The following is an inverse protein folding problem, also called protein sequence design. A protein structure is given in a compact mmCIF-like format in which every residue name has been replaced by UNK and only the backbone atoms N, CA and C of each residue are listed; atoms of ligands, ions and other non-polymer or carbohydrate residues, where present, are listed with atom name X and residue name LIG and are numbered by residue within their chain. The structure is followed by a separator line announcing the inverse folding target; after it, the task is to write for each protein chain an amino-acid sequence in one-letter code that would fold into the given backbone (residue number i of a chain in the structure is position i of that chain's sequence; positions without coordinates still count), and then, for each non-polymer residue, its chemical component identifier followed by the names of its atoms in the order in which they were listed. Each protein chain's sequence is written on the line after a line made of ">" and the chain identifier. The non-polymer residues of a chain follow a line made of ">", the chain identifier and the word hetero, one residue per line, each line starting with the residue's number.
data_IF_529483822954
#
_entry.id   IF_529483822954
#
_cell.length_a   1.000
_cell.length_b   1.000
_cell.length_c   1.000
_cell.angle_alpha   90.00
_cell.angle_beta   90.00
_cell.angle_gamma   90.00
#
_symmetry.space_group_name_H-M   'P 1'
#
loop_
_entity.id
_entity.type
_entity.pdbx_description
1 polymer ?
#
# COMPACT_ATOMS: atom_id res chain seq x y z
N UNK A 1 0.39 -2.64 -4.43
CA UNK A 1 0.10 -2.31 -3.40
C UNK A 1 -0.75 -2.38 -3.10
N UNK A 2 -1.33 -2.73 -1.47
CA UNK A 2 -1.72 -3.81 -0.92
C UNK A 2 -2.54 -2.33 -0.54
N UNK A 3 -4.29 -2.34 -0.93
CA UNK A 3 -5.45 -1.58 -0.74
C UNK A 3 -5.19 -0.98 0.61
N UNK A 4 -4.94 -1.46 1.46
CA UNK A 4 -5.01 -1.35 3.05
C UNK A 4 -4.94 0.19 3.12
N UNK A 5 -4.06 0.93 3.14
CA UNK A 5 -4.18 1.99 2.69
C UNK A 5 -5.14 2.98 2.79
N UNK A 6 -6.07 2.72 1.16
CA UNK A 6 -6.90 3.70 0.89
C UNK A 6 -8.10 2.99 1.61
N UNK A 7 -8.44 1.69 1.76
CA UNK A 7 -9.70 1.02 2.73
C UNK A 7 -9.26 1.78 4.42
N UNK A 8 -8.40 2.02 5.16
CA UNK A 8 -7.36 2.80 6.31
C UNK A 8 -8.44 4.10 6.35
N UNK A 9 -7.84 5.01 5.11
CA UNK A 9 -8.08 6.14 5.14
C UNK A 9 -9.72 6.72 4.36
N UNK A 10 -9.99 5.53 3.85
CA UNK A 10 -11.45 5.66 3.98
C UNK A 10 -12.49 5.22 4.81
N UNK A 11 -11.70 4.10 6.17
CA UNK A 11 -12.67 3.86 7.28
C UNK A 11 -12.43 4.93 7.95
N UNK A 12 -11.20 5.58 8.01
CA UNK A 12 -11.69 7.29 9.38
C UNK A 12 -12.64 7.92 8.69
N UNK A 13 -12.91 7.84 6.72
CA UNK A 13 -13.94 8.82 7.39
C UNK A 13 -15.17 8.28 7.87
N UNK A 14 -15.44 7.12 8.01
CA UNK A 14 -17.03 6.78 8.70
C UNK A 14 -17.22 6.82 10.29
N UNK A 15 -16.19 6.74 11.02
CA UNK A 15 -15.92 6.57 12.76
C UNK A 15 -15.79 7.96 13.30
N UNK A 16 -17.16 9.45 12.98
CA UNK A 16 -17.01 10.56 13.67
C UNK A 16 -17.78 10.22 14.96
N UNK A 17 -18.10 9.32 15.74
CA UNK A 17 -18.17 9.18 17.13
C UNK A 17 -17.81 7.97 17.70
N UNK A 18 -16.81 7.85 18.27
CA UNK A 18 -16.71 7.50 19.77
C UNK A 18 -15.15 7.31 20.19
N UNK A 19 -14.43 7.63 21.47
CA UNK A 19 -13.35 6.96 22.22
C UNK A 19 -11.98 7.21 21.57
N UNK A 20 -11.58 8.70 21.16
CA UNK A 20 -10.20 8.97 21.66
C UNK A 20 -9.04 8.18 21.85
N UNK A 21 -8.91 7.16 20.63
CA UNK A 21 -7.46 6.94 20.50
C UNK A 21 -7.21 7.28 19.27
N UNK A 22 -7.08 8.64 19.38
CA UNK A 22 -6.21 9.71 18.19
C UNK A 22 -5.07 8.63 17.83
N UNK A 23 -4.68 7.89 16.60
CA UNK A 23 -3.95 7.60 16.42
C UNK A 23 -2.51 8.21 15.64
N UNK A 24 -2.18 9.43 15.85
CA UNK A 24 -1.90 10.47 15.32
C UNK A 24 -0.49 10.30 14.26
N UNK A 25 0.04 8.81 14.34
CA UNK A 25 1.41 8.91 14.06
C UNK A 25 1.03 7.14 13.58
N UNK A 26 0.39 7.32 12.43
CA UNK A 26 0.31 5.94 11.62
C UNK A 26 1.32 5.69 10.69
N UNK A 27 1.85 5.04 10.41
CA UNK A 27 2.90 4.92 9.43
C UNK A 27 2.56 3.81 8.61
N UNK A 28 2.53 3.47 6.96
CA UNK A 28 2.31 2.59 6.13
C UNK A 28 3.57 2.41 6.00
N UNK A 29 3.65 1.05 6.63
CA UNK A 29 4.80 0.21 6.45
C UNK A 29 4.16 -0.98 5.44
N UNK A 30 4.98 -1.15 3.89
CA UNK A 30 4.16 -1.78 2.62
C UNK A 30 4.73 -1.56 2.08
N UNK A 31 4.77 -2.56 0.93
CA UNK A 31 4.88 -2.38 -0.50
C UNK A 31 5.08 -0.77 -1.37
N UNK A 32 6.19 -0.45 -1.56
CA UNK A 32 6.17 0.74 -2.38
C UNK A 32 6.79 0.39 -3.96
N UNK A 33 6.51 1.11 -4.39
CA UNK A 33 6.25 1.32 -6.28
C UNK A 33 7.90 1.11 -6.55
N UNK A 34 9.27 1.58 -5.78
CA UNK A 34 10.38 1.09 -5.99
C UNK A 34 10.68 -0.57 -4.94
N UNK A 35 10.12 -0.93 -3.74
CA UNK A 35 10.04 -2.52 -3.77
C UNK A 35 9.87 -3.23 -4.56
N UNK A 36 8.33 -2.90 -5.63
CA UNK A 36 7.80 -3.72 -6.31
C UNK A 36 8.62 -3.94 -7.19
N UNK A 37 9.23 -3.14 -7.94
CA UNK A 37 10.12 -2.86 -9.44
C UNK A 37 11.39 -3.54 -9.07
N UNK A 38 11.92 -3.90 -7.57
CA UNK A 38 12.93 -4.17 -7.79
C UNK A 38 12.99 -6.00 -7.11
N UNK A 39 12.10 -5.91 -6.20
CA UNK A 39 11.94 -7.55 -5.77
C UNK A 39 10.40 -8.57 -6.22
N UNK A 40 9.52 -7.62 -6.66
CA UNK A 40 8.27 -8.46 -6.95
C UNK A 40 8.47 -9.09 -8.91
N UNK A 41 8.98 -10.17 -9.01
CA UNK A 41 8.32 -10.93 -10.64
C UNK A 41 7.21 -10.20 -11.17
N UNK A 42 7.20 -10.00 -12.86
CA UNK A 42 6.20 -9.54 -13.26
C UNK A 42 5.02 -10.63 -13.56
N UNK A 43 5.09 -11.75 -13.68
CA UNK A 43 4.37 -12.64 -13.21
C UNK A 43 3.71 -13.09 -11.82
N UNK A 44 4.07 -12.29 -10.57
CA UNK A 44 3.61 -12.05 -9.46
C UNK A 44 2.47 -11.27 -9.20
N UNK A 45 3.03 -10.29 -10.61
CA UNK A 45 1.60 -9.08 -10.23
C UNK A 45 0.47 -9.09 -11.08
N UNK A 46 -0.80 -9.12 -9.94
CA UNK A 46 -2.27 -9.19 -10.42
C UNK A 46 -2.32 -7.93 -11.27
N UNK A 47 -3.75 -8.03 -12.25
CA UNK A 47 -4.04 -7.06 -12.54
C UNK A 47 -5.12 -6.25 -11.53
N UNK A 48 -5.44 -4.87 -11.69
CA UNK A 48 -5.74 -4.40 -10.59
C UNK A 48 -7.86 -4.64 -11.29
N UNK A 49 -8.51 -4.97 -10.11
CA UNK A 49 -9.79 -5.20 -10.39
C UNK A 49 -10.66 -3.47 -10.99
N UNK A 50 -11.75 -3.77 -11.50
CA UNK A 50 -12.42 -2.37 -12.10
C UNK A 50 -12.94 -1.62 -10.64
N UNK A 51 -13.03 -2.38 -9.80
CA UNK A 51 -13.45 -1.33 -8.58
C UNK A 51 -12.38 -0.47 -7.70
N UNK A 52 -11.18 -1.15 -7.35
CA UNK A 52 -9.92 -0.83 -7.22
C UNK A 52 -8.91 0.62 -7.78
N UNK A 53 -9.36 0.07 -9.00
CA UNK A 53 -9.23 0.95 -9.98
C UNK A 53 -9.77 2.56 -10.45
N UNK A 54 -11.32 2.44 -9.81
CA UNK A 54 -12.42 3.32 -9.65
C UNK A 54 -11.73 4.41 -8.44
N UNK A 55 -11.47 3.19 -6.93
CA UNK A 55 -11.51 3.78 -5.79
C UNK A 55 -9.90 4.57 -6.11
N UNK A 56 -8.89 3.66 -6.80
CA UNK A 56 -7.45 4.53 -6.53
C UNK A 56 -7.79 5.96 -7.17
N UNK A 57 -8.45 6.06 -8.92
CA UNK A 57 -8.53 7.34 -9.90
C UNK A 57 -9.24 8.40 -8.67
N UNK A 58 -10.41 7.81 -7.61
CA UNK A 58 -11.36 8.77 -6.82
C UNK A 58 -9.82 9.17 -5.64
N UNK A 59 -8.90 8.42 -4.65
CA UNK A 59 -7.96 8.67 -4.15
C UNK A 59 -7.01 9.88 -4.63
N UNK A 60 -6.70 9.83 -6.23
CA UNK A 60 -5.67 10.53 -6.50
C UNK A 60 -6.16 12.41 -6.42
N UNK A 61 -7.94 12.39 -6.46
CA UNK A 61 -8.12 13.37 -6.64
C UNK A 61 -8.41 13.83 -5.20
N UNK A 62 -8.32 13.21 -4.19
CA UNK A 62 -8.52 13.42 -2.77
C UNK A 62 -6.98 14.92 -2.36
N UNK A 63 -7.24 15.36 -1.55
CA UNK A 63 -6.31 16.38 -0.58
C UNK A 63 -5.45 15.95 0.52
N UNK A 64 -6.42 14.22 0.75
CA UNK A 64 -5.90 13.59 2.07
C UNK A 64 -4.78 12.90 1.86
N UNK A 65 -4.81 12.59 0.31
CA UNK A 65 -3.58 11.52 -0.14
C UNK A 65 -2.42 12.41 0.00
N UNK A 66 -0.97 12.56 0.34
CA UNK A 66 0.10 13.29 0.57
C UNK A 66 0.99 12.20 -0.48
N UNK A 67 1.04 10.93 -0.16
CA UNK A 67 1.57 10.15 -1.24
C UNK A 67 1.23 9.94 -2.79
N UNK A 68 0.80 10.79 -4.01
CA UNK A 68 0.06 10.32 -4.65
C UNK A 68 0.89 9.77 -5.76
N UNK A 69 1.88 9.93 -5.87
CA UNK A 69 3.16 9.02 -6.60
C UNK A 69 2.86 6.94 -6.94
N UNK A 70 2.68 6.84 -5.47
CA UNK A 70 2.08 5.57 -5.39
C UNK A 70 1.03 5.04 -5.84
N UNK A 71 -0.12 5.69 -5.71
CA UNK A 71 -1.32 5.61 -6.03
C UNK A 71 -1.26 5.38 -8.20
N UNK A 72 -0.38 6.34 -8.16
CA UNK A 72 -0.28 6.65 -9.76
C UNK A 72 0.42 5.67 -10.17
N UNK A 73 0.92 5.04 -10.29
CA UNK A 73 2.01 4.36 -10.32
C UNK A 73 0.72 2.77 -10.98
N UNK A 74 0.59 2.88 -9.66
CA UNK A 74 -0.84 1.71 -9.87
C UNK A 74 -1.28 1.83 -10.68
N UNK A 75 -2.07 3.31 -10.86
CA UNK A 75 -3.17 3.66 -11.95
C UNK A 75 -2.52 3.21 -13.26
N UNK A 76 -1.46 3.76 -13.43
CA UNK A 76 -1.00 3.66 -15.18
C UNK A 76 -0.28 2.28 -14.69
N UNK A 77 0.21 1.46 -13.88
CA UNK A 77 0.14 0.40 -14.53
C UNK A 77 -0.65 -0.93 -14.79
N UNK A 78 -2.00 -0.33 -14.31
CA UNK A 78 -2.93 -1.12 -13.96
C UNK A 78 -2.68 -2.54 -13.09
N UNK A 79 -1.66 -2.69 -12.56
CA UNK A 79 -1.68 -4.23 -11.97
C UNK A 79 -0.93 -3.53 -10.21
N UNK A 80 -1.21 -5.02 -9.68
CA UNK A 80 -0.75 -4.48 -8.11
C UNK A 80 -0.06 -5.97 -7.63
N UNK A 81 1.16 -6.18 -6.67
CA UNK A 81 1.77 -7.24 -6.09
C UNK A 81 0.37 -6.97 -4.85
N UNK A 82 0.38 -8.47 -4.32
CA UNK A 82 -0.02 -9.15 -2.96
C UNK A 82 0.92 -8.71 -2.24
N UNK A 83 1.10 -9.05 -1.19
CA UNK A 83 2.15 -9.24 0.28
C UNK A 83 2.74 -10.31 0.21
N UNK A 84 1.98 -11.44 -0.27
CA UNK A 84 2.50 -13.12 -0.42
C UNK A 84 3.29 -13.25 -1.83
N UNK A 85 3.32 -12.46 -2.73
CA UNK A 85 4.05 -12.28 -3.34
C UNK A 85 5.51 -12.50 -3.25
N UNK A 86 6.20 -11.42 -2.31
CA UNK A 86 7.45 -11.32 -1.06
C UNK A 86 8.05 -13.20 -1.15
N UNK A 87 7.04 -13.77 -1.05
CA UNK A 87 7.56 -15.26 -1.00
C UNK A 87 8.35 -16.00 -2.24
N UNK A 88 8.48 -15.18 -3.14
CA UNK A 88 8.83 -15.33 -4.12
C UNK A 88 10.76 -15.72 -3.69
N UNK A 89 10.88 -14.97 -2.72
CA UNK A 89 12.16 -14.71 -2.31
C UNK A 89 12.36 -15.78 -0.89
N UNK A 90 11.46 -16.67 -0.84
CA UNK A 90 11.37 -17.67 0.65
C UNK A 90 9.83 -17.82 1.71
N UNK A 91 10.11 -18.14 2.63
CA UNK A 91 8.37 -17.75 3.72
C UNK A 91 9.33 -17.05 4.36
N UNK A 92 10.72 -17.05 5.03
CA UNK A 92 11.14 -16.55 5.94
C UNK A 92 11.46 -14.79 5.47
N UNK A 93 11.45 -14.49 3.99
CA UNK A 93 11.63 -13.52 3.75
C UNK A 93 10.34 -12.03 4.07
N UNK A 94 9.09 -12.33 4.20
CA UNK A 94 8.79 -11.39 4.61
C UNK A 94 8.77 -10.99 6.16
N UNK A 95 9.40 -11.41 6.98
CA UNK A 95 10.17 -10.99 8.38
C UNK A 95 10.97 -10.46 7.95
N UNK A 96 12.25 -10.44 7.15
CA UNK A 96 13.36 -10.05 6.93
C UNK A 96 12.99 -8.78 6.27
N UNK A 97 12.36 -8.47 5.60
CA UNK A 97 11.58 -7.60 4.87
C UNK A 97 10.96 -6.43 5.62
N UNK A 98 10.34 -6.75 6.70
CA UNK A 98 9.34 -5.78 7.29
C UNK A 98 10.74 -5.41 8.48
N UNK A 99 11.25 -6.01 8.79
CA UNK A 99 12.38 -5.73 10.26
C UNK A 99 13.51 -4.90 9.20
N UNK A 100 14.01 -5.28 8.00
CA UNK A 100 14.70 -4.29 7.12
C UNK A 100 13.93 -2.79 7.09
N UNK A 101 12.54 -2.53 6.36
CA UNK A 101 12.25 -1.55 6.64
C UNK A 101 12.59 -0.60 7.30
N UNK A 102 11.95 -1.30 8.71
CA UNK A 102 11.58 -0.57 10.05
C UNK A 102 12.89 -0.16 11.05
N UNK A 103 13.84 -0.54 10.53
CA UNK A 103 15.63 -0.20 10.82
C UNK A 103 16.17 0.57 10.01
N UNK A 104 15.77 1.04 8.40
CA UNK A 104 16.30 2.08 7.73
C UNK A 104 15.19 3.08 7.48
N UNK A 105 13.85 3.30 8.67
CA UNK A 105 13.03 4.02 8.49
C UNK A 105 11.88 4.65 7.36
N UNK A 106 12.12 3.20 6.69
CA UNK A 106 11.37 3.12 5.26
C UNK A 106 9.93 2.89 5.35
N UNK A 107 9.35 3.37 5.57
CA UNK A 107 7.66 3.71 5.84
C UNK A 107 7.12 5.29 5.46
N UNK A 108 5.90 5.51 5.49
CA UNK A 108 5.09 6.31 4.59
C UNK A 108 4.07 7.08 6.20
#
# INVERSE_FOLDING_TARGET
>A
MDLFIAFFLHATRENSAKSFIRACNVKWLGLRKDDINQLIPEECLVPLKPRDLQIAKSLMSSEILQHKEEVAAMVESGRRAEIEALYCHGYDYLGKFLAMKIVQANYL
#
